data_IF_075829538108
#
_entry.id   IF_075829538108
#
_cell.length_a   1.000
_cell.length_b   1.000
_cell.length_c   1.000
_cell.angle_alpha   90.00
_cell.angle_beta   90.00
_cell.angle_gamma   90.00
#
_symmetry.space_group_name_H-M   'P 1'
#
loop_
_entity.id
_entity.type
_entity.pdbx_description
1 polymer ?
#
# COMPACT_ATOMS: atom_id res chain seq x y z
N UNK A 1 15.26 -2.49 38.65
CA UNK A 1 16.88 -2.80 37.82
C UNK A 1 16.09 -3.21 36.43
N UNK A 2 16.47 -2.18 35.73
CA UNK A 2 15.96 -2.05 34.41
C UNK A 2 17.07 -3.08 33.85
N UNK A 3 16.74 -3.80 32.80
CA UNK A 3 17.76 -4.86 32.31
C UNK A 3 18.17 -4.34 30.61
N UNK A 4 19.67 -3.71 31.29
CA UNK A 4 19.95 -3.24 30.05
C UNK A 4 20.99 -3.94 28.97
N UNK A 5 20.80 -5.44 28.89
CA UNK A 5 21.09 -6.20 28.31
C UNK A 5 20.03 -7.25 27.70
N UNK A 6 19.08 -6.82 27.28
CA UNK A 6 18.34 -7.21 26.31
C UNK A 6 18.95 -6.77 25.14
N UNK A 7 19.39 -7.09 24.54
CA UNK A 7 19.53 -6.72 23.02
C UNK A 7 18.22 -7.83 22.03
N UNK A 8 17.10 -6.66 21.65
CA UNK A 8 16.33 -7.06 21.28
C UNK A 8 16.96 -8.15 20.21
N UNK A 9 15.58 -9.24 20.06
CA UNK A 9 16.45 -10.38 19.14
C UNK A 9 16.32 -9.96 17.77
N UNK A 10 17.30 -10.14 16.88
CA UNK A 10 17.14 -9.83 15.12
C UNK A 10 16.25 -10.91 14.45
N UNK A 11 14.94 -10.17 14.46
CA UNK A 11 13.50 -10.82 13.73
C UNK A 11 14.71 -11.08 12.18
N UNK A 12 13.62 -12.15 11.50
CA UNK A 12 13.56 -11.99 10.45
C UNK A 12 12.05 -11.39 9.74
N UNK A 13 12.00 -11.06 9.03
CA UNK A 13 10.42 -10.25 8.36
C UNK A 13 10.02 -10.36 7.12
N UNK A 14 9.39 -10.60 6.89
CA UNK A 14 8.51 -10.86 5.35
C UNK A 14 7.47 -10.31 4.86
N UNK A 15 7.53 -9.01 4.46
CA UNK A 15 6.51 -8.05 3.66
C UNK A 15 5.71 -8.78 2.58
N UNK A 16 4.51 -8.98 2.78
CA UNK A 16 4.17 -9.41 1.41
C UNK A 16 2.88 -9.14 0.77
N UNK A 17 2.97 -8.25 -0.43
CA UNK A 17 2.10 -7.16 -0.77
C UNK A 17 2.71 -7.56 -2.08
N UNK A 18 1.20 -6.47 -2.79
CA UNK A 18 1.11 -6.31 -4.17
C UNK A 18 2.16 -5.42 -4.93
N UNK A 19 2.64 -4.68 -4.18
CA UNK A 19 3.35 -3.61 -4.31
C UNK A 19 4.65 -3.12 -3.68
N UNK A 20 5.89 -2.84 -4.36
CA UNK A 20 6.72 -2.19 -3.72
C UNK A 20 8.06 -1.21 -4.54
N UNK A 21 8.28 -0.19 -3.90
CA UNK A 21 8.84 0.75 -4.44
C UNK A 21 10.48 0.22 -4.24
N UNK A 22 11.24 0.71 -5.13
CA UNK A 22 11.32 1.58 -6.07
C UNK A 22 10.94 0.15 -7.33
N UNK A 23 10.46 -0.80 -7.41
CA UNK A 23 10.24 -1.80 -8.28
C UNK A 23 9.00 -1.46 -8.98
N UNK A 24 7.84 -1.50 -8.07
CA UNK A 24 6.44 -1.07 -8.63
C UNK A 24 5.86 -0.27 -7.73
N UNK A 25 5.05 1.15 -7.94
CA UNK A 25 4.47 1.79 -6.80
C UNK A 25 3.28 2.59 -7.79
N UNK A 26 1.83 1.98 -7.37
CA UNK A 26 0.82 2.43 -7.49
C UNK A 26 0.23 3.56 -6.50
N UNK A 27 0.59 3.33 -5.41
CA UNK A 27 -0.07 3.77 -4.51
C UNK A 27 0.79 4.05 -2.94
N UNK A 28 0.46 4.38 -1.63
CA UNK A 28 1.23 4.59 -0.62
C UNK A 28 1.79 3.04 -0.11
N UNK A 29 1.10 2.14 -0.75
CA UNK A 29 1.34 0.65 -0.21
C UNK A 29 3.08 0.45 -0.58
N UNK A 30 3.55 1.24 -2.03
CA UNK A 30 4.67 1.13 -2.81
C UNK A 30 5.87 1.48 -1.63
N UNK A 31 5.47 2.62 -1.57
CA UNK A 31 6.40 3.21 -0.50
C UNK A 31 6.57 2.63 0.86
N UNK A 32 5.40 2.48 1.37
CA UNK A 32 6.08 1.95 2.59
C UNK A 32 6.43 0.37 2.93
N UNK A 33 6.11 -0.58 1.62
CA UNK A 33 7.08 -1.38 1.35
C UNK A 33 8.66 -1.18 1.03
N UNK A 34 8.80 -0.22 1.04
CA UNK A 34 10.31 0.54 0.64
C UNK A 34 10.68 1.02 1.75
N UNK A 35 10.10 1.91 2.33
CA UNK A 35 10.56 2.75 3.68
C UNK A 35 10.70 2.10 4.85
N UNK A 36 9.44 1.20 5.16
CA UNK A 36 9.79 0.51 6.34
C UNK A 36 10.34 -0.77 6.47
N UNK A 37 10.71 -1.32 5.35
CA UNK A 37 12.02 -2.51 5.27
C UNK A 37 13.20 -2.05 5.31
N UNK A 38 13.20 -0.90 4.72
CA UNK A 38 14.94 -0.31 5.08
C UNK A 38 14.70 -0.21 6.77
N UNK A 39 14.34 1.00 6.70
CA UNK A 39 14.12 1.55 8.42
C UNK A 39 14.45 0.12 9.19
N UNK A 40 13.69 -0.84 9.22
CA UNK A 40 13.89 -2.20 10.11
C UNK A 40 15.68 -2.84 9.66
N UNK A 41 15.96 -2.88 9.11
CA UNK A 41 17.20 -3.64 8.27
C UNK A 41 18.06 -2.58 9.11
N UNK A 42 18.01 -1.13 9.15
CA UNK A 42 19.00 0.05 9.60
C UNK A 42 18.83 -0.06 11.69
N UNK A 43 17.78 -0.95 12.00
CA UNK A 43 17.63 -1.20 13.15
C UNK A 43 18.53 -2.51 13.19
N UNK A 44 18.79 -3.34 12.23
CA UNK A 44 19.64 -4.61 12.76
C UNK A 44 18.53 -6.20 12.24
N UNK A 45 17.46 -6.20 11.92
CA UNK A 45 16.70 -6.65 11.40
C UNK A 45 16.54 -7.40 10.17
N UNK A 46 16.23 -8.58 9.44
CA UNK A 46 16.45 -8.70 8.63
C UNK A 46 14.95 -8.82 7.52
N UNK A 47 15.01 -7.52 7.33
CA UNK A 47 13.52 -7.46 6.46
C UNK A 47 13.91 -7.42 5.34
N UNK A 48 12.82 -8.11 4.19
CA UNK A 48 12.99 -8.89 2.84
C UNK A 48 11.22 -8.34 2.51
N UNK A 49 11.09 -8.13 1.30
CA UNK A 49 9.76 -8.18 0.57
C UNK A 49 9.76 -9.36 -0.35
N UNK A 50 7.88 -9.17 -0.43
CA UNK A 50 8.21 -10.46 -1.61
C UNK A 50 6.41 -9.79 -2.11
N UNK A 51 6.93 -9.75 -3.49
CA UNK A 51 5.43 -9.00 -4.50
C UNK A 51 5.66 -9.78 -5.71
N UNK A 52 4.48 -9.77 -6.39
CA UNK A 52 4.95 -10.19 -7.66
C UNK A 52 5.75 -9.81 -8.86
N UNK A 53 6.18 -10.44 -9.62
CA UNK A 53 7.25 -10.40 -10.95
C UNK A 53 5.69 -9.29 -11.96
N UNK A 54 6.07 -8.43 -11.96
CA UNK A 54 5.10 -7.44 -12.88
C UNK A 54 5.99 -7.22 -14.36
N UNK A 55 5.36 -6.92 -15.10
CA UNK A 55 6.08 -6.72 -17.05
C UNK A 55 6.82 -5.27 -16.50
N UNK A 56 6.02 -4.41 -16.18
CA UNK A 56 7.01 -3.01 -15.60
C UNK A 56 8.14 -2.83 -15.07
N UNK A 57 8.67 -4.02 -14.53
CA UNK A 57 9.80 -4.04 -13.36
C UNK A 57 11.38 -4.20 -14.46
N UNK A 58 12.08 -2.96 -14.56
CA UNK A 58 13.03 -2.85 -15.17
C UNK A 58 14.22 -3.60 -14.81
N UNK A 59 14.03 -4.96 -15.24
CA UNK A 59 15.37 -6.23 -15.49
C UNK A 59 16.65 -5.50 -16.28
N UNK A 60 17.01 -4.16 -16.29
CA UNK A 60 18.32 -3.54 -16.98
C UNK A 60 18.73 -3.33 -15.77
N UNK A 61 17.75 -2.46 -14.84
CA UNK A 61 17.83 -1.80 -13.78
C UNK A 61 17.83 -2.46 -12.64
N UNK A 62 17.16 -4.02 -12.43
CA UNK A 62 17.57 -4.35 -11.57
C UNK A 62 17.43 -5.94 -11.65
N UNK A 63 18.97 -6.44 -11.63
CA UNK A 63 19.32 -8.19 -11.90
C UNK A 63 18.80 -8.89 -10.69
N UNK A 64 17.67 -9.32 -11.16
CA UNK A 64 16.85 -10.61 -10.76
C UNK A 64 17.79 -12.04 -11.07
N UNK A 65 18.15 -12.66 -10.14
CA UNK A 65 18.26 -13.63 -9.77
C UNK A 65 17.62 -14.80 -9.87
N UNK A 66 18.09 -16.08 -9.96
CA UNK A 66 16.50 -17.23 -9.63
C UNK A 66 17.13 -18.05 -8.41
N UNK A 67 15.90 -17.75 -7.29
CA UNK A 67 15.88 -18.35 -6.31
C UNK A 67 15.72 -19.48 -6.01
N UNK A 68 14.26 -19.75 -6.20
CA UNK A 68 13.54 -21.27 -6.88
C UNK A 68 12.56 -21.52 -8.17
N UNK A 69 13.19 -22.42 -8.86
CA UNK A 69 12.43 -22.96 -9.99
C UNK A 69 11.34 -24.24 -9.68
N UNK A 70 10.37 -23.75 -10.26
CA UNK A 70 8.93 -25.20 -10.40
C UNK A 70 8.60 -24.99 -9.21
N UNK A 71 8.47 -23.95 -8.59
CA UNK A 71 7.28 -23.73 -7.65
C UNK A 71 5.77 -24.41 -7.27
N UNK A 72 4.99 -25.35 -7.39
CA UNK A 72 3.72 -25.27 -7.41
C UNK A 72 2.95 -25.00 -6.35
N UNK A 73 2.60 -23.66 -6.56
CA UNK A 73 1.58 -23.28 -5.33
C UNK A 73 -0.08 -24.67 -5.25
N UNK A 74 -0.63 -24.88 -6.44
CA UNK A 74 -1.39 -25.96 -6.59
C UNK A 74 -1.54 -26.80 -5.46
N UNK A 75 -2.76 -27.29 -5.39
CA UNK A 75 -2.38 -28.75 -4.70
C UNK A 75 -2.82 -30.24 -5.29
N UNK A 76 -3.00 -29.79 -6.66
CA UNK A 76 -2.77 -31.53 -7.73
C UNK A 76 -2.86 -31.31 -8.87
N UNK A 77 -2.75 -32.11 -9.18
CA UNK A 77 -2.92 -31.83 -10.91
C UNK A 77 -3.84 -31.57 -11.77
N UNK A 78 -5.06 -32.06 -10.83
CA UNK A 78 -6.48 -31.50 -11.30
C UNK A 78 -6.62 -30.02 -10.94
N UNK A 79 -5.93 -29.22 -9.86
CA UNK A 79 -5.98 -27.62 -9.73
C UNK A 79 -5.58 -27.18 -10.29
N UNK A 80 -4.69 -27.77 -11.14
CA UNK A 80 -3.55 -27.14 -12.34
C UNK A 80 -3.28 -28.17 -13.66
N UNK A 81 -4.01 -28.08 -14.56
CA UNK A 81 -3.78 -29.54 -15.16
C UNK A 81 -2.91 -28.99 -16.48
N UNK A 82 -2.87 -27.52 -16.88
CA UNK A 82 -1.96 -27.02 -18.02
C UNK A 82 -0.60 -26.60 -17.59
N UNK A 83 -0.55 -26.33 -15.99
CA UNK A 83 1.06 -25.67 -15.42
C UNK A 83 1.16 -24.84 -14.83
N UNK A 84 -0.57 -23.68 -15.24
CA UNK A 84 -0.87 -22.07 -15.00
C UNK A 84 -0.23 -21.56 -13.75
N UNK A 85 -0.50 -22.52 -12.62
CA UNK A 85 0.21 -21.71 -11.62
C UNK A 85 1.50 -21.65 -11.12
N UNK A 86 2.35 -22.83 -11.83
CA UNK A 86 4.11 -23.36 -11.81
C UNK A 86 4.70 -21.76 -11.73
N UNK A 87 4.94 -21.34 -10.99
CA UNK A 87 6.03 -20.11 -10.60
C UNK A 87 7.20 -20.38 -10.53
N UNK A 88 8.44 -19.17 -10.49
CA UNK A 88 9.54 -19.27 -10.17
C UNK A 88 9.60 -18.41 -8.97
N UNK A 89 10.78 -18.56 -8.28
CA UNK A 89 10.93 -17.16 -7.01
C UNK A 89 12.39 -16.42 -7.61
N UNK A 90 12.16 -15.45 -7.96
CA UNK A 90 13.87 -14.74 -8.10
C UNK A 90 13.62 -13.60 -7.19
N UNK A 91 15.49 -13.39 -6.81
CA UNK A 91 15.87 -12.26 -5.93
C UNK A 91 16.33 -11.64 -6.65
N UNK A 92 16.04 -10.41 -5.67
CA UNK A 92 17.40 -9.30 -5.71
C UNK A 92 17.56 -9.27 -4.26
N UNK A 93 19.20 -8.78 -4.49
CA UNK A 93 19.57 -7.85 -3.60
C UNK A 93 20.29 -6.54 -3.65
N UNK A 94 19.59 -5.44 -2.97
CA UNK A 94 20.56 -4.32 -3.38
C UNK A 94 22.17 -4.01 -3.11
N UNK A 95 23.03 -3.71 -3.65
CA UNK A 95 24.41 -3.15 -3.97
C UNK A 95 24.57 -2.48 -2.75
N UNK A 96 23.50 -1.32 -2.28
CA UNK A 96 23.53 -0.57 -1.29
C UNK A 96 23.17 -1.71 0.36
N UNK A 97 22.57 -2.65 0.09
CA UNK A 97 22.14 -3.33 1.77
C UNK A 97 20.82 -3.17 2.11
N UNK A 98 20.66 -2.14 1.41
CA UNK A 98 19.32 -1.49 2.05
C UNK A 98 17.67 -2.34 1.52
N UNK A 99 17.55 -3.28 0.49
CA UNK A 99 16.43 -3.82 -0.24
C UNK A 99 17.27 -5.36 -0.25
N UNK A 100 16.26 -6.51 -0.28
CA UNK A 100 16.37 -7.83 -0.78
C UNK A 100 14.58 -7.87 -0.82
N UNK A 101 14.54 -8.24 -2.20
CA UNK A 101 13.13 -8.67 -2.90
C UNK A 101 13.35 -9.84 -3.40
N UNK A 102 12.31 -10.73 -3.30
CA UNK A 102 11.61 -11.98 -3.65
C UNK A 102 10.09 -11.45 -4.69
N UNK A 103 10.80 -12.09 -6.03
CA UNK A 103 9.55 -11.96 -6.84
C UNK A 103 8.96 -13.07 -7.39
N UNK A 104 7.29 -13.00 -7.59
CA UNK A 104 6.83 -14.48 -8.15
C UNK A 104 6.88 -14.30 -9.76
N UNK A 105 7.52 -14.70 -10.35
CA UNK A 105 7.50 -14.91 -11.54
C UNK A 105 6.41 -15.98 -11.96
N UNK A 106 5.66 -15.47 -12.74
CA UNK A 106 4.76 -16.20 -13.34
C UNK A 106 3.70 -15.58 -14.57
N UNK A 107 3.78 -15.91 -15.51
CA UNK A 107 3.76 -15.20 -16.63
C UNK A 107 2.05 -15.27 -17.12
N UNK A 108 1.08 -15.80 -16.96
CA UNK A 108 -0.21 -15.32 -17.46
C UNK A 108 -0.72 -14.60 -16.30
N UNK A 109 -0.52 -14.35 -15.16
CA UNK A 109 -1.13 -13.62 -14.22
C UNK A 109 -0.47 -12.73 -13.47
N UNK A 110 0.96 -12.17 -14.09
CA UNK A 110 1.82 -10.63 -13.54
C UNK A 110 1.94 -10.14 -14.80
N UNK A 111 3.19 -11.25 -15.79
CA UNK A 111 3.88 -10.40 -16.04
C UNK A 111 3.48 -10.13 -17.88
N UNK A 112 1.81 -10.65 -18.00
CA UNK A 112 1.35 -10.65 -19.58
C UNK A 112 0.19 -9.16 -19.07
N UNK A 113 0.47 -8.68 -17.79
CA UNK A 113 -0.56 -7.71 -17.38
C UNK A 113 -0.17 -6.54 -17.33
N UNK A 114 -1.21 -5.22 -18.21
CA UNK A 114 -0.70 -4.01 -18.13
C UNK A 114 -0.70 -3.35 -16.78
N UNK A 115 -1.52 -3.62 -15.46
CA UNK A 115 -1.83 -3.30 -14.55
C UNK A 115 -1.50 -4.28 -12.96
N UNK A 116 -1.36 -3.74 -11.97
CA UNK A 116 -1.48 -4.42 -11.01
C UNK A 116 -2.44 -4.44 -10.14
N UNK A 117 -3.36 -4.04 -10.21
CA UNK A 117 -4.80 -4.26 -10.06
C UNK A 117 -5.97 -4.37 -11.01
N UNK A 118 -7.21 -4.33 -10.65
CA UNK A 118 -8.36 -4.23 -11.50
C UNK A 118 -8.71 -5.14 -12.59
N UNK A 119 -8.56 -6.37 -12.33
CA UNK A 119 -8.96 -7.54 -13.74
C UNK A 119 -9.39 -8.52 -13.20
N UNK A 120 -10.57 -9.07 -13.75
CA UNK A 120 -11.69 -10.00 -13.30
C UNK A 120 -11.18 -11.16 -12.43
N UNK A 121 -10.13 -11.77 -12.61
CA UNK A 121 -9.67 -13.03 -12.02
C UNK A 121 -8.62 -12.04 -10.79
N UNK A 122 -8.60 -11.11 -10.36
CA UNK A 122 -7.52 -10.56 -9.24
C UNK A 122 -7.74 -11.71 -8.08
N UNK A 123 -8.89 -12.14 -7.80
CA UNK A 123 -9.16 -12.96 -6.18
C UNK A 123 -8.01 -14.56 -6.49
N UNK A 124 -8.17 -14.86 -8.07
CA UNK A 124 -6.83 -15.92 -8.32
C UNK A 124 -5.61 -15.42 -8.40
N UNK A 125 -5.31 -14.45 -8.61
CA UNK A 125 -3.75 -13.67 -8.68
C UNK A 125 -3.15 -13.88 -7.35
N UNK A 126 -4.13 -13.24 -6.26
CA UNK A 126 -4.03 -13.26 -5.32
C UNK A 126 -4.02 -14.14 -3.85
N UNK A 127 -4.44 -15.76 -4.64
CA UNK A 127 -4.43 -16.77 -4.39
C UNK A 127 -3.51 -17.45 -4.72
N UNK A 128 -2.96 -17.54 -5.94
CA UNK A 128 -1.66 -17.36 -6.36
C UNK A 128 -0.60 -17.18 -5.37
N UNK A 129 -0.38 -15.46 -5.01
CA UNK A 129 0.48 -14.82 -4.34
C UNK A 129 0.74 -15.52 -3.30
N UNK A 130 -0.45 -15.72 -2.45
CA UNK A 130 -0.44 -16.29 -0.96
C UNK A 130 -0.32 -17.78 -0.97
N UNK A 131 -0.63 -18.59 -1.70
CA UNK A 131 -0.08 -19.89 -1.62
C UNK A 131 1.31 -20.19 -2.28
N UNK A 132 1.77 -19.22 -2.77
CA UNK A 132 3.22 -19.50 -3.66
C UNK A 132 4.08 -18.75 -2.69
N UNK A 133 3.91 -17.63 -1.69
CA UNK A 133 5.14 -17.36 -0.74
C UNK A 133 4.89 -18.18 0.28
N UNK A 134 3.73 -19.37 0.72
CA UNK A 134 3.81 -20.53 1.79
C UNK A 134 4.91 -21.27 1.42
N UNK A 135 4.12 -21.87 -0.04
CA UNK A 135 5.23 -23.12 -0.64
C UNK A 135 6.92 -22.78 -0.68
N UNK A 136 6.78 -21.21 -1.40
CA UNK A 136 8.54 -20.78 -1.32
C UNK A 136 9.05 -21.23 0.07
N UNK A 137 8.61 -20.72 1.18
CA UNK A 137 9.02 -21.03 2.51
C UNK A 137 8.82 -21.94 3.11
N UNK A 138 8.33 -23.13 2.40
CA UNK A 138 8.72 -24.84 2.56
C UNK A 138 10.17 -24.85 1.92
N UNK A 139 10.54 -24.46 1.06
CA UNK A 139 11.66 -24.76 0.09
C UNK A 139 12.93 -24.17 0.34
N UNK A 140 12.42 -22.70 1.32
CA UNK A 140 13.88 -21.68 1.60
C UNK A 140 14.55 -22.16 2.20
N UNK A 141 15.93 -21.70 2.25
CA UNK A 141 17.22 -21.70 3.37
C UNK A 141 17.15 -20.62 4.39
N UNK A 142 16.08 -19.44 3.94
CA UNK A 142 15.53 -18.39 4.55
C UNK A 142 14.35 -18.02 5.04
N UNK A 143 14.39 -18.08 6.25
CA UNK A 143 12.93 -18.55 7.47
C UNK A 143 12.75 -17.32 7.79
N UNK A 144 11.30 -16.25 7.74
CA UNK A 144 11.09 -15.42 8.66
C UNK A 144 10.72 -15.81 9.66
N UNK A 145 10.56 -14.96 10.99
CA UNK A 145 9.80 -15.08 12.26
C UNK A 145 8.77 -14.96 12.13
N UNK A 146 8.35 -13.46 11.64
CA UNK A 146 7.07 -12.99 11.34
C UNK A 146 6.99 -12.82 9.89
N UNK A 147 5.39 -13.08 8.82
CA UNK A 147 5.09 -12.49 7.56
C UNK A 147 4.31 -11.51 8.03
N UNK A 148 4.47 -10.54 7.44
CA UNK A 148 3.57 -9.44 7.52
C UNK A 148 2.96 -8.94 6.23
N UNK A 149 1.27 -9.85 6.24
CA UNK A 149 0.36 -9.62 4.89
C UNK A 149 -0.23 -8.51 5.14
N UNK A 150 -0.19 -7.95 3.60
CA UNK A 150 -0.81 -6.78 3.44
C UNK A 150 -2.11 -6.25 2.56
N UNK A 151 -2.58 -6.35 3.09
CA UNK A 151 -4.44 -5.65 2.76
C UNK A 151 -5.05 -6.84 2.21
N UNK A 152 -5.94 -6.71 1.42
CA UNK A 152 -6.73 -8.42 1.12
C UNK A 152 -6.20 -9.12 0.06
N UNK A 153 -4.91 -8.27 -0.40
CA UNK A 153 -4.21 -9.14 -1.50
C UNK A 153 -3.09 -10.15 -0.94
N UNK A 154 -2.84 -9.98 0.34
CA UNK A 154 -2.12 -11.10 1.16
C UNK A 154 -3.31 -11.68 2.18
N UNK A 155 -4.63 -11.18 2.03
CA UNK A 155 -5.34 -11.79 2.92
C UNK A 155 -5.40 -13.21 3.29
N UNK A 156 -5.38 -14.37 2.65
CA UNK A 156 -5.18 -15.64 2.27
C UNK A 156 -3.89 -15.89 2.95
N UNK A 157 -3.06 -15.61 2.74
CA UNK A 157 -1.73 -15.97 3.61
C UNK A 157 -2.04 -16.47 5.14
N UNK A 158 -2.68 -15.86 6.25
CA UNK A 158 -2.93 -16.01 7.85
C UNK A 158 -4.11 -17.47 7.48
N UNK A 159 -5.08 -17.11 6.69
CA UNK A 159 -5.81 -18.36 6.36
C UNK A 159 -5.18 -19.62 5.82
N UNK A 160 -4.27 -19.30 4.99
CA UNK A 160 -3.83 -21.12 4.66
C UNK A 160 -2.94 -21.04 5.85
N UNK A 161 -2.25 -20.20 6.07
CA UNK A 161 -1.18 -21.19 7.72
C UNK A 161 -1.68 -21.48 8.08
N UNK A 162 -3.04 -21.13 9.39
CA UNK A 162 -3.66 -21.82 10.00
C UNK A 162 -4.75 -23.18 9.53
N UNK A 163 -4.88 -23.05 8.11
CA UNK A 163 -5.63 -24.34 7.83
C UNK A 163 -4.96 -25.39 7.17
N UNK A 164 -4.23 -25.03 5.62
CA UNK A 164 -3.35 -25.83 5.16
C UNK A 164 -2.65 -26.54 5.71
N UNK A 165 -1.40 -25.12 5.88
CA UNK A 165 -0.19 -25.21 6.61
C UNK A 165 -0.08 -25.53 8.33
N UNK A 166 -0.90 -26.01 8.81
CA UNK A 166 -1.17 -25.75 10.37
C UNK A 166 0.05 -26.57 10.86
N UNK A 167 0.51 -27.89 9.99
CA UNK A 167 0.87 -29.04 10.68
C UNK A 167 2.31 -29.03 10.25
N UNK A 168 2.19 -27.80 9.11
CA UNK A 168 3.62 -28.04 8.50
C UNK A 168 4.99 -27.09 9.40
N UNK A 169 5.56 -28.41 9.49
CA UNK A 169 7.23 -27.98 10.95
C UNK A 169 7.64 -26.64 10.67
N UNK A 170 7.78 -26.20 9.41
CA UNK A 170 8.64 -25.21 8.67
C UNK A 170 7.47 -23.88 8.82
N UNK A 171 6.73 -24.11 8.94
CA UNK A 171 5.63 -22.89 8.44
C UNK A 171 5.15 -22.63 10.09
N UNK A 172 4.82 -23.30 10.48
CA UNK A 172 3.91 -23.47 11.98
C UNK A 172 4.24 -22.90 12.92
N UNK A 173 5.64 -22.17 13.16
CA UNK A 173 6.39 -21.59 13.82
C UNK A 173 6.38 -20.31 13.69
N UNK A 174 5.82 -19.53 12.25
CA UNK A 174 6.08 -18.24 11.75
C UNK A 174 4.66 -17.36 12.43
N UNK A 175 5.14 -16.34 13.04
CA UNK A 175 4.15 -15.45 13.57
C UNK A 175 3.45 -14.91 12.31
N UNK A 176 2.28 -14.55 11.97
CA UNK A 176 1.11 -13.69 11.06
C UNK A 176 0.98 -12.91 11.24
N UNK A 177 1.17 -11.50 10.82
CA UNK A 177 0.42 -10.14 11.25
C UNK A 177 -0.64 -9.42 9.88
N UNK A 178 -1.18 -9.35 10.09
CA UNK A 178 -2.17 -8.70 9.32
C UNK A 178 -2.20 -7.68 9.14
N UNK A 179 -1.15 -6.67 8.05
CA UNK A 179 -1.68 -5.44 8.15
C UNK A 179 -2.70 -4.61 7.40
N UNK A 180 -3.38 -3.78 7.65
CA UNK A 180 -4.33 -3.08 7.00
C UNK A 180 -4.10 -1.36 6.64
N UNK A 181 -4.39 -1.31 5.52
CA UNK A 181 -3.96 -0.20 4.85
C UNK A 181 -5.82 0.85 4.65
N UNK A 182 -6.73 -0.27 4.01
CA UNK A 182 -7.82 0.35 3.94
C UNK A 182 -8.57 -0.42 3.53
N UNK A 183 -10.06 -0.50 4.69
CA UNK A 183 -10.39 -1.75 5.04
C UNK A 183 -11.36 -1.64 3.95
N UNK A 184 -11.92 -0.79 3.05
CA UNK A 184 -13.01 -0.55 2.31
C UNK A 184 -12.90 -1.79 0.78
N UNK A 185 -11.87 -2.32 0.54
CA UNK A 185 -11.28 -3.34 -0.16
C UNK A 185 -11.23 -4.38 0.35
N UNK A 186 -12.07 -5.34 0.45
CA UNK A 186 -12.28 -6.65 0.76
C UNK A 186 -12.50 -8.15 0.03
N UNK A 187 -11.77 -7.41 -1.46
CA UNK A 187 -11.75 -8.20 -2.76
C UNK A 187 -12.58 -7.76 -3.61
N UNK A 188 -13.46 -8.82 -4.39
CA UNK A 188 -13.91 -8.67 -5.76
C UNK A 188 -15.39 -7.76 -5.87
N UNK A 189 -15.87 -7.57 -4.71
CA UNK A 189 -16.95 -6.81 -4.23
C UNK A 189 -17.50 -6.09 -3.26
N UNK A 190 -18.48 -5.58 -3.68
CA UNK A 190 -18.77 -4.82 -2.32
C UNK A 190 -19.96 -5.81 -1.25
N UNK A 191 -19.40 -6.62 -0.31
CA UNK A 191 -19.55 -7.20 0.74
C UNK A 191 -20.79 -6.76 1.52
N UNK A 192 -20.96 -5.63 1.76
CA UNK A 192 -22.21 -4.97 2.77
C UNK A 192 -23.64 -5.65 1.68
N UNK A 193 -23.82 -5.48 0.65
CA UNK A 193 -25.08 -5.68 -0.83
C UNK A 193 -24.79 -7.54 -0.97
N UNK A 194 -24.25 -8.16 0.12
CA UNK A 194 -24.07 -9.72 -0.70
C UNK A 194 -25.31 -10.37 -0.03
N UNK A 195 -25.95 -11.17 -1.48
CA UNK A 195 -26.95 -12.40 -0.98
C UNK A 195 -26.39 -13.69 0.05
N UNK A 196 -27.34 -13.87 0.92
CA UNK A 196 -27.22 -14.92 2.01
C UNK A 196 -26.59 -16.49 1.18
N UNK A 197 -26.64 -16.31 0.31
CA UNK A 197 -25.83 -17.27 -0.44
C UNK A 197 -24.52 -17.57 -1.10
N UNK A 198 -24.34 -16.15 -1.46
CA UNK A 198 -22.65 -15.48 -1.97
C UNK A 198 -21.93 -15.71 -1.07
N UNK A 199 -22.21 -15.43 0.59
CA UNK A 199 -21.74 -14.35 1.64
C UNK A 199 -20.73 -15.45 2.03
N UNK A 200 -19.22 -14.95 2.31
CA UNK A 200 -18.63 -15.87 2.99
C UNK A 200 -18.06 -16.01 4.57
N UNK A 201 -18.50 -16.19 5.07
CA UNK A 201 -18.60 -16.68 6.36
C UNK A 201 -16.87 -17.01 6.64
N UNK A 202 -16.20 -17.08 6.16
CA UNK A 202 -14.27 -16.52 6.40
C UNK A 202 -14.26 -18.22 6.81
N UNK A 203 -15.13 -19.30 7.32
CA UNK A 203 -14.71 -20.44 7.82
C UNK A 203 -14.90 -21.78 7.00
N UNK A 204 -15.39 -21.51 6.11
CA UNK A 204 -15.10 -22.45 4.89
C UNK A 204 -13.94 -23.10 4.40
N UNK A 205 -13.21 -24.01 3.40
CA UNK A 205 -12.13 -24.00 2.69
C UNK A 205 -12.31 -23.11 2.02
N UNK A 206 -11.03 -22.69 1.42
CA UNK A 206 -10.62 -21.64 0.40
C UNK A 206 -11.22 -22.64 -1.22
N UNK A 207 -11.94 -22.77 -2.30
CA UNK A 207 -12.14 -23.70 -2.98
C UNK A 207 -11.42 -23.33 -3.83
N UNK A 208 -10.59 -24.79 -5.14
CA UNK A 208 -9.70 -24.57 -6.28
C UNK A 208 -9.59 -23.25 -6.94
N UNK A 209 -8.42 -23.22 -7.54
CA UNK A 209 -8.34 -21.93 -8.11
C UNK A 209 -9.41 -21.71 -9.37
N UNK A 210 -9.89 -22.55 -9.87
CA UNK A 210 -10.67 -22.14 -11.00
C UNK A 210 -11.87 -22.57 -10.78
N UNK A 211 -12.48 -22.25 -9.22
CA UNK A 211 -13.70 -22.52 -8.27
C UNK A 211 -14.30 -21.24 -8.62
N UNK A 212 -15.39 -20.28 -9.79
CA UNK A 212 -15.99 -19.41 -9.45
C UNK A 212 -16.47 -18.78 -7.76
N UNK A 213 -16.59 -19.67 -7.10
CA UNK A 213 -16.77 -19.07 -5.66
C UNK A 213 -15.34 -18.50 -5.28
N UNK A 214 -14.69 -18.63 -5.84
CA UNK A 214 -13.20 -18.15 -5.51
C UNK A 214 -13.18 -16.17 -5.67
N UNK A 215 -13.87 -15.96 -6.14
CA UNK A 215 -14.24 -14.61 -6.38
C UNK A 215 -15.51 -13.73 -5.51
N UNK A 216 -15.75 -14.49 -4.65
CA UNK A 216 -16.78 -14.27 -3.72
C UNK A 216 -15.95 -14.24 -2.23
N UNK A 217 -14.65 -14.85 -2.03
CA UNK A 217 -14.64 -14.57 -1.02
C UNK A 217 -14.44 -13.24 -0.38
N UNK A 218 -14.55 -13.05 0.78
CA UNK A 218 -14.11 -11.54 1.64
C UNK A 218 -12.80 -11.71 2.27
N UNK A 219 -11.68 -11.41 1.18
CA UNK A 219 -9.70 -11.84 1.45
C UNK A 219 -9.63 -10.94 3.10
N UNK A 220 -10.34 -9.77 3.16
CA UNK A 220 -9.71 -9.15 3.94
C UNK A 220 -10.50 -9.51 5.22
N UNK A 221 -11.79 -10.08 5.46
CA UNK A 221 -12.52 -10.98 6.68
C UNK A 221 -11.47 -12.43 6.82
N UNK A 222 -10.95 -12.80 6.06
CA UNK A 222 -9.71 -14.07 6.33
C UNK A 222 -8.51 -14.09 6.80
N UNK A 223 -8.02 -12.98 6.62
CA UNK A 223 -7.08 -11.89 6.65
C UNK A 223 -7.45 -12.11 7.93
N UNK A 224 -8.30 -11.03 8.79
CA UNK A 224 -8.66 -10.51 9.90
C UNK A 224 -8.87 -11.55 11.16
N UNK A 225 -9.62 -12.85 10.93
CA UNK A 225 -10.11 -14.10 11.42
C UNK A 225 -8.86 -14.70 11.79
N UNK A 226 -7.83 -15.06 10.84
CA UNK A 226 -6.57 -15.77 10.82
C UNK A 226 -5.20 -15.42 11.05
N UNK A 227 -5.25 -14.41 11.41
CA UNK A 227 -4.11 -13.66 11.83
C UNK A 227 -3.87 -13.47 12.98
N UNK A 228 -2.03 -13.10 13.68
CA UNK A 228 -2.02 -13.67 15.01
C UNK A 228 -2.09 -12.41 15.69
N UNK A 229 -1.82 -11.35 14.96
CA UNK A 229 -2.32 -10.01 15.60
C UNK A 229 -2.57 -9.11 14.28
N UNK A 230 -3.15 -8.18 14.29
CA UNK A 230 -3.82 -7.24 13.10
C UNK A 230 -3.28 -5.56 13.44
N UNK A 231 -2.38 -5.12 12.33
CA UNK A 231 -2.01 -3.82 12.37
C UNK A 231 -2.85 -2.76 11.30
N UNK A 232 -2.65 -1.65 12.03
CA UNK A 232 -3.59 -0.89 10.72
C UNK A 232 -2.72 0.72 11.09
N UNK A 233 -2.96 1.45 10.45
CA UNK A 233 -2.30 2.51 9.75
C UNK A 233 -1.95 4.12 11.04
N UNK A 234 -3.01 3.72 12.13
CA UNK A 234 -3.16 4.65 13.78
C UNK A 234 -3.64 4.36 14.30
N UNK A 235 -3.16 4.32 15.54
CA UNK A 235 -4.11 4.39 16.70
C UNK A 235 -5.66 4.40 16.73
N UNK A 236 -6.00 5.73 16.16
CA UNK A 236 -7.18 6.23 15.76
C UNK A 236 -8.19 5.08 15.39
N UNK A 237 -7.62 4.98 14.15
CA UNK A 237 -7.67 4.08 12.94
C UNK A 237 -8.20 2.89 13.21
N UNK A 238 -7.65 2.08 14.33
CA UNK A 238 -7.92 0.60 14.62
C UNK A 238 -9.11 0.77 15.52
N UNK A 239 -9.47 2.42 16.05
CA UNK A 239 -10.68 2.26 16.88
C UNK A 239 -11.79 2.77 16.22
N UNK A 240 -12.12 3.22 15.38
CA UNK A 240 -12.85 3.72 13.77
C UNK A 240 -13.05 2.35 13.72
N UNK A 241 -12.35 1.49 12.71
CA UNK A 241 -12.79 0.50 12.16
C UNK A 241 -13.70 -0.49 13.08
N UNK A 242 -14.01 -0.57 14.12
CA UNK A 242 -14.18 -0.93 14.94
C UNK A 242 -15.96 -0.62 15.48
N UNK A 243 -16.08 0.47 15.06
CA UNK A 243 -17.64 1.25 14.88
C UNK A 243 -18.13 0.61 13.44
N UNK A 244 -19.41 0.54 13.66
CA UNK A 244 -20.70 0.36 12.56
C UNK A 244 -20.26 0.97 11.23
N UNK A 245 -20.23 2.95 11.73
CA UNK A 245 -19.55 3.84 10.17
C UNK A 245 -18.22 3.38 9.84
N UNK A 246 -17.60 2.98 10.10
CA UNK A 246 -15.78 2.76 9.57
C UNK A 246 -15.63 1.62 8.96
N UNK A 247 -16.11 0.76 10.05
CA UNK A 247 -15.64 -0.83 9.76
C UNK A 247 -16.04 -1.34 8.71
N UNK A 248 -16.87 -0.99 7.68
CA UNK A 248 -16.98 -1.75 6.48
C UNK A 248 -17.65 -3.06 6.36
N UNK A 249 -18.72 -3.35 6.95
CA UNK A 249 -19.39 -4.29 7.41
C UNK A 249 -18.49 -5.48 8.57
N UNK A 250 -17.09 -5.43 8.94
CA UNK A 250 -16.36 -5.99 9.60
C UNK A 250 -16.55 -5.49 10.90
N UNK A 251 -16.58 -4.43 11.58
CA UNK A 251 -16.82 -3.96 12.85
C UNK A 251 -16.61 -5.08 14.26
N UNK A 252 -17.52 -5.76 13.87
CA UNK A 252 -17.93 -7.01 14.89
C UNK A 252 -17.09 -7.77 14.86
N UNK A 253 -16.24 -8.79 13.52
CA UNK A 253 -15.26 -9.08 14.06
C UNK A 253 -14.00 -8.37 14.63
N UNK A 254 -13.36 -6.99 13.60
CA UNK A 254 -12.51 -6.17 14.50
C UNK A 254 -12.91 -6.36 15.79
N UNK A 255 -14.04 -5.73 16.44
CA UNK A 255 -14.49 -5.75 17.38
C UNK A 255 -13.88 -7.16 18.92
N UNK A 256 -14.38 -8.15 17.90
CA UNK A 256 -14.00 -9.24 18.59
C UNK A 256 -12.36 -9.34 18.37
N UNK A 257 -11.79 -8.92 17.85
CA UNK A 257 -10.53 -9.50 18.04
C UNK A 257 -9.31 -7.94 18.76
N UNK A 258 -10.42 -6.78 19.02
CA UNK A 258 -10.01 -5.81 19.83
C UNK A 258 -8.47 -5.97 20.94
N UNK A 259 -8.05 -6.96 21.01
CA UNK A 259 -6.80 -7.56 22.03
C UNK A 259 -5.65 -7.71 21.12
N UNK A 260 -5.77 -8.23 19.84
CA UNK A 260 -4.91 -8.49 18.71
C UNK A 260 -5.43 -7.37 17.64
N UNK A 261 -5.69 -6.29 18.11
CA UNK A 261 -6.02 -4.67 17.13
C UNK A 261 -5.13 -4.16 17.61
N UNK A 262 -3.94 -3.43 16.91
CA UNK A 262 -3.23 -2.28 17.19
C UNK A 262 -3.26 -1.39 16.19
N UNK A 263 -2.61 0.37 16.03
CA UNK A 263 -2.95 0.88 15.26
C UNK A 263 -1.08 1.53 15.06
N UNK A 264 -0.44 1.71 14.26
CA UNK A 264 1.43 2.11 14.24
C UNK A 264 1.08 2.98 12.80
N UNK A 265 1.17 4.32 13.36
CA UNK A 265 0.74 5.30 12.99
C UNK A 265 2.27 5.06 12.04
N UNK A 266 1.65 5.26 10.63
CA UNK A 266 2.35 5.39 9.03
C UNK A 266 3.24 6.74 9.59
N UNK A 267 4.64 6.38 8.81
CA UNK A 267 5.68 7.52 8.81
C UNK A 267 5.74 7.84 7.27
N UNK A 268 7.01 9.28 7.05
CA UNK A 268 7.21 9.40 6.39
C UNK A 268 9.13 8.91 5.69
N UNK A 269 9.38 8.56 4.81
CA UNK A 269 11.07 8.36 4.46
C UNK A 269 11.25 9.81 4.29
N UNK A 270 12.34 9.95 5.92
CA UNK A 270 12.61 11.51 5.78
C UNK A 270 13.91 11.52 5.31
N UNK A 271 14.60 10.90 4.81
CA UNK A 271 15.63 11.10 3.69
C UNK A 271 15.43 11.62 1.99
N UNK A 272 14.39 10.87 1.72
CA UNK A 272 13.46 11.46 0.43
C UNK A 272 12.35 12.91 0.60
N UNK A 273 12.17 13.08 1.95
CA UNK A 273 11.32 14.15 2.41
C UNK A 273 11.72 15.41 2.94
N UNK A 274 13.38 15.47 3.08
CA UNK A 274 14.25 16.36 3.51
C UNK A 274 14.23 17.66 2.45
N UNK A 275 13.66 18.69 3.48
CA UNK A 275 13.92 20.26 2.55
C UNK A 275 15.37 20.52 2.70
N UNK A 276 16.23 20.02 3.69
CA UNK A 276 17.45 20.75 2.99
C UNK A 276 18.69 19.64 2.29
N UNK A 277 18.09 18.89 1.68
CA UNK A 277 18.41 18.07 0.78
C UNK A 277 17.60 17.62 -0.55
N UNK A 278 16.19 17.89 -0.56
CA UNK A 278 15.62 17.35 -1.72
C UNK A 278 15.20 17.92 -3.24
N UNK A 279 15.87 17.18 -3.46
CA UNK A 279 16.40 17.50 -5.46
C UNK A 279 15.38 18.42 -6.14
N UNK A 280 14.21 18.29 -5.66
CA UNK A 280 12.40 18.61 -5.90
C UNK A 280 12.32 19.82 -5.79
N UNK A 281 13.10 20.37 -4.80
CA UNK A 281 12.84 21.83 -4.43
C UNK A 281 14.05 22.90 -4.89
N UNK A 282 13.48 24.04 -4.88
CA UNK A 282 14.76 24.98 -5.80
C UNK A 282 15.48 25.69 -4.31
N UNK A 283 14.95 26.25 -3.44
CA UNK A 283 15.58 26.53 -2.57
C UNK A 283 15.22 25.58 -0.84
N UNK A 284 16.16 25.26 -1.00
CA UNK A 284 16.85 23.93 0.48
C UNK A 284 16.28 25.15 1.60
N UNK A 285 15.92 24.61 2.97
CA UNK A 285 15.60 24.65 3.93
C UNK A 285 15.08 23.93 5.54
N UNK A 286 15.57 24.32 5.87
CA UNK A 286 15.93 23.77 7.27
C UNK A 286 15.68 24.25 8.63
N UNK A 287 15.60 24.06 9.93
CA UNK A 287 14.75 24.11 10.98
C UNK A 287 15.78 25.83 11.14
N UNK A 288 16.92 26.11 10.94
CA UNK A 288 17.35 27.42 11.18
C UNK A 288 17.39 28.60 9.85
N UNK A 289 16.82 28.07 8.87
CA UNK A 289 16.50 28.49 7.26
C UNK A 289 15.15 28.81 7.31
N UNK A 290 13.98 28.60 7.76
CA UNK A 290 12.77 28.71 7.73
C UNK A 290 12.26 29.86 6.85
N UNK A 291 13.13 30.96 6.88
CA UNK A 291 12.61 32.37 6.27
C UNK A 291 12.92 31.99 4.46
N UNK A 292 13.07 31.19 4.17
CA UNK A 292 13.06 30.65 2.84
C UNK A 292 12.58 29.64 2.03
N UNK A 293 11.49 29.15 3.13
CA UNK A 293 9.68 28.74 2.34
C UNK A 293 9.58 30.16 1.97
N UNK A 294 9.77 31.69 1.95
CA UNK A 294 9.09 32.25 1.49
C UNK A 294 9.26 32.47 -0.56
N UNK A 295 10.57 32.14 -0.19
CA UNK A 295 11.16 32.01 -2.07
C UNK A 295 10.65 30.68 -2.68
N UNK A 296 10.31 29.61 -2.03
CA UNK A 296 9.89 28.06 -2.22
C UNK A 296 8.52 28.45 -2.80
N UNK A 297 7.57 29.18 -2.15
CA UNK A 297 6.64 29.89 -2.07
C UNK A 297 6.28 30.95 -3.43
N UNK A 298 7.12 31.57 -3.23
CA UNK A 298 6.89 32.37 -4.70
C UNK A 298 7.58 32.20 -6.10
N UNK A 299 8.33 30.92 -6.15
CA UNK A 299 8.69 29.71 -7.40
C UNK A 299 7.27 29.24 -7.50
N UNK A 300 6.74 28.13 -6.36
CA UNK A 300 5.31 27.85 -6.67
C UNK A 300 4.18 28.45 -7.40
N UNK A 301 4.26 29.84 -6.70
CA UNK A 301 3.00 30.77 -7.40
C UNK A 301 3.62 31.15 -8.80
N UNK A 302 5.05 31.66 -9.01
CA UNK A 302 5.52 31.61 -10.35
C UNK A 302 5.39 30.32 -11.31
N UNK A 303 5.37 29.03 -11.09
CA UNK A 303 4.99 27.88 -12.02
C UNK A 303 3.47 27.75 -12.37
N UNK A 304 2.87 28.32 -11.46
CA UNK A 304 0.98 28.30 -11.66
C UNK A 304 0.81 29.37 -12.23
N UNK A 305 1.87 30.67 -12.43
CA UNK A 305 1.10 31.90 -13.16
C UNK A 305 0.51 32.85 -12.39
N UNK A 306 0.68 32.01 -10.71
CA UNK A 306 -0.76 33.10 -9.88
C UNK A 306 0.88 34.96 -9.73
N UNK A 307 0.00 36.16 -9.04
CA UNK A 307 0.67 36.86 -8.79
C UNK A 307 1.52 36.05 -7.38
N UNK A 308 2.67 36.86 -7.58
CA UNK A 308 3.33 36.53 -6.41
C UNK A 308 3.65 37.51 -5.11
N UNK A 309 3.36 36.88 -4.08
CA UNK A 309 3.06 37.63 -2.91
C UNK A 309 3.42 36.96 -1.80
N UNK A 310 3.98 37.76 -1.12
CA UNK A 310 4.94 37.24 0.40
C UNK A 310 3.77 36.96 1.66
N UNK A 311 2.29 37.85 1.83
CA UNK A 311 1.78 37.94 2.45
C UNK A 311 0.00 37.35 2.68
N UNK A 312 0.45 36.95 0.74
CA UNK A 312 -1.14 36.40 0.20
C UNK A 312 -0.85 34.90 0.65
N UNK A 313 -1.84 34.26 1.50
CA UNK A 313 -2.01 33.00 2.30
C UNK A 313 -2.09 31.87 0.66
N UNK A 314 -1.13 31.05 0.93
CA UNK A 314 -1.38 29.98 -0.54
C UNK A 314 -1.85 28.12 0.22
N UNK A 315 -3.20 27.69 0.07
CA UNK A 315 -3.18 26.82 0.32
C UNK A 315 -2.99 25.55 -1.16
N UNK A 316 -2.20 24.83 -0.09
CA UNK A 316 -1.74 23.68 -1.36
C UNK A 316 -2.45 22.17 -1.31
N UNK A 317 -3.32 21.97 -2.22
CA UNK A 317 -3.86 20.25 -2.17
C UNK A 317 -2.63 19.32 -3.05
N UNK A 318 -2.22 18.40 -2.38
CA UNK A 318 -1.84 16.93 -2.86
C UNK A 318 -2.58 16.23 -2.91
N UNK A 319 -3.56 15.75 -3.62
CA UNK A 319 -4.24 14.17 -3.43
C UNK A 319 -5.09 13.61 -4.69
N UNK A 320 -5.57 12.36 -4.47
CA UNK A 320 -6.63 11.60 -5.86
C UNK A 320 -7.44 12.89 -5.25
N UNK A 321 -8.34 13.03 -6.15
CA UNK A 321 -9.83 13.91 -5.86
C UNK A 321 -11.21 12.68 -6.23
N UNK A 322 -10.95 12.68 -4.99
CA UNK A 322 -12.69 11.66 -4.75
C UNK A 322 -13.18 12.02 -3.03
N UNK A 323 -14.67 11.42 -3.07
CA UNK A 323 -15.61 11.81 -2.30
C UNK A 323 -15.11 11.46 -0.80
N UNK A 324 -14.14 10.39 -0.54
CA UNK A 324 -13.28 9.94 0.64
C UNK A 324 -12.40 10.97 0.91
N UNK A 325 -12.09 12.25 0.24
CA UNK A 325 -10.98 13.19 0.86
C UNK A 325 -11.93 13.72 1.27
N UNK A 326 -13.07 14.17 0.90
CA UNK A 326 -13.88 15.22 1.61
C UNK A 326 -14.19 16.75 1.00
N UNK A 327 -13.86 16.49 -0.38
CA UNK A 327 -13.91 17.34 -1.48
C UNK A 327 -14.59 18.19 -1.69
N UNK A 328 -16.43 17.16 -1.40
CA UNK A 328 -17.83 17.83 -1.34
C UNK A 328 -17.94 19.33 -0.61
N UNK A 329 -16.87 19.53 0.40
CA UNK A 329 -17.20 20.27 1.64
C UNK A 329 -16.31 21.28 1.00
N UNK A 330 -15.53 21.15 0.25
CA UNK A 330 -14.65 22.12 -0.64
C UNK A 330 -15.29 23.27 -1.73
N UNK A 331 -15.78 22.03 -2.35
CA UNK A 331 -17.02 22.55 -3.51
C UNK A 331 -17.69 23.63 -2.94
N UNK A 332 -18.44 23.38 -2.17
CA UNK A 332 -19.23 24.33 -1.25
C UNK A 332 -18.71 25.82 -0.40
N UNK A 333 -17.65 25.88 -0.45
CA UNK A 333 -16.94 26.81 0.34
C UNK A 333 -16.00 27.29 -0.35
N UNK A 334 -15.13 26.84 -1.36
CA UNK A 334 -14.20 27.34 -2.42
C UNK A 334 -14.73 28.49 -2.91
N UNK A 335 -15.61 29.34 -3.57
CA UNK A 335 -16.07 30.00 -4.08
C UNK A 335 -15.94 31.41 -2.72
N UNK A 336 -17.24 31.13 -2.17
CA UNK A 336 -16.99 32.57 -0.77
C UNK A 336 -15.44 32.93 -0.10
N UNK A 337 -14.43 31.47 0.24
CA UNK A 337 -13.10 31.55 0.45
C UNK A 337 -12.63 32.79 -0.74
N UNK A 338 -12.48 32.19 -1.69
CA UNK A 338 -11.64 33.01 -3.12
C UNK A 338 -12.50 34.37 -2.99
N UNK A 339 -13.47 34.68 -3.04
CA UNK A 339 -13.99 36.17 -3.26
C UNK A 339 -13.75 37.08 -1.60
N UNK A 340 -14.27 36.33 -1.05
CA UNK A 340 -13.76 37.59 0.25
C UNK A 340 -12.20 37.43 1.09
N UNK A 341 -11.69 36.46 0.05
CA UNK A 341 -10.12 36.57 1.53
C UNK A 341 -9.11 37.01 0.19
N UNK A 342 -7.77 37.30 0.83
CA UNK A 342 -6.65 37.38 -0.21
C UNK A 342 -6.00 35.63 -0.40
N UNK A 343 -6.20 34.86 -0.52
CA UNK A 343 -6.21 33.74 -0.93
C UNK A 343 -5.58 33.28 -2.03
N UNK A 344 -4.84 32.09 -2.35
CA UNK A 344 -4.64 31.21 -3.41
C UNK A 344 -4.48 30.10 -3.48
N UNK A 345 -4.86 29.44 -4.31
CA UNK A 345 -5.50 27.49 -4.06
C UNK A 345 -4.57 26.98 -5.45
N UNK A 346 -3.49 26.14 -4.95
CA UNK A 346 -2.21 24.97 -5.75
C UNK A 346 -3.68 23.81 -5.78
N UNK A 347 -3.92 23.14 -6.87
CA UNK A 347 -4.74 21.82 -6.49
C UNK A 347 -3.68 20.80 -7.94
N UNK A 348 -3.22 20.05 -7.02
CA UNK A 348 -2.29 18.78 -7.81
C UNK A 348 -2.63 17.59 -7.32
N UNK A 349 -3.23 16.88 -8.46
CA UNK A 349 -3.63 15.41 -8.52
C UNK A 349 -5.09 14.84 -9.58
N UNK A 350 -5.09 14.06 -9.46
CA UNK A 350 -6.11 13.09 -10.22
C UNK A 350 -7.15 12.49 -9.64
N UNK A 351 -8.33 12.50 -10.42
CA UNK A 351 -9.55 11.44 -9.27
C UNK A 351 -10.56 11.56 -10.21
N UNK A 352 -11.81 11.48 -9.61
CA UNK A 352 -13.24 11.51 -10.41
C UNK A 352 -13.21 12.44 -10.97
N UNK A 353 -14.71 12.81 -12.33
CA UNK A 353 -14.58 14.00 -13.24
C UNK A 353 -15.21 14.99 -12.96
N UNK A 354 -15.93 15.16 -11.73
CA UNK A 354 -16.83 15.88 -11.72
C UNK A 354 -15.94 16.71 -10.62
N UNK A 355 -15.03 16.31 -9.69
CA UNK A 355 -14.26 17.19 -8.96
C UNK A 355 -13.00 17.85 -9.93
N UNK A 356 -12.55 17.01 -10.96
CA UNK A 356 -11.86 17.92 -12.23
C UNK A 356 -12.52 18.49 -12.21
N UNK A 357 -13.71 18.54 -13.54
CA UNK A 357 -14.26 19.64 -13.52
C UNK A 357 -14.49 20.82 -12.69
N UNK A 358 -14.82 21.12 -11.49
CA UNK A 358 -15.25 21.46 -11.12
C UNK A 358 -14.09 22.78 -10.29
N UNK A 359 -12.84 22.42 -10.10
CA UNK A 359 -11.14 22.82 -10.45
C UNK A 359 -10.59 23.60 -11.50
N UNK A 360 -11.57 22.77 -13.04
CA UNK A 360 -10.98 23.50 -14.12
C UNK A 360 -11.79 24.82 -14.21
N UNK A 361 -13.16 24.81 -13.57
CA UNK A 361 -14.31 26.01 -13.69
C UNK A 361 -13.82 26.96 -12.55
N UNK A 362 -13.22 26.75 -11.59
CA UNK A 362 -12.65 27.76 -10.46
C UNK A 362 -11.59 28.32 -10.70
N UNK A 363 -10.66 27.58 -11.68
CA UNK A 363 -9.47 28.32 -12.22
C UNK A 363 -9.34 28.95 -13.19
N UNK A 364 -10.63 29.01 -14.02
CA UNK A 364 -11.05 29.74 -15.09
C UNK A 364 -11.84 31.09 -14.64
N UNK A 365 -12.66 30.86 -13.23
CA UNK A 365 -13.34 32.00 -12.78
C UNK A 365 -12.52 32.74 -11.96
N UNK A 366 -11.57 32.45 -11.31
CA UNK A 366 -10.00 33.03 -10.85
C UNK A 366 -9.15 32.65 -10.96
N UNK A 367 -8.58 32.86 -12.53
CA UNK A 367 -6.82 32.50 -13.08
C UNK A 367 -5.80 33.36 -12.11
N UNK A 368 -6.04 34.47 -11.58
CA UNK A 368 -4.90 35.37 -10.29
C UNK A 368 -4.87 34.16 -9.04
N UNK A 369 -5.75 33.26 -8.52
CA UNK A 369 -5.82 32.73 -7.58
C UNK A 369 -5.94 31.20 -7.17
N UNK A 370 -6.46 30.91 -8.55
CA UNK A 370 -6.32 29.46 -8.76
C UNK A 370 -5.18 28.56 -9.62
N UNK A 371 -4.23 28.13 -9.33
CA UNK A 371 -3.69 27.18 -10.19
C UNK A 371 -3.64 25.50 -9.78
N UNK A 372 -3.98 24.74 -10.89
CA UNK A 372 -4.33 23.44 -11.60
C UNK A 372 -3.04 22.95 -12.11
N UNK A 373 -2.70 21.46 -11.52
CA UNK A 373 -2.46 20.25 -12.37
C UNK A 373 -2.96 19.17 -11.71
N UNK A 374 -3.76 18.66 -13.28
CA UNK A 374 -5.19 17.65 -12.36
C UNK A 374 -4.71 16.17 -13.39
N UNK A 375 -2.88 16.25 -12.80
CA UNK A 375 -2.57 14.70 -12.95
C UNK A 375 -1.71 14.73 -11.95
N UNK A 376 -0.91 12.86 -11.57
CA UNK A 376 -0.06 13.01 -11.06
C UNK A 376 1.46 13.24 -11.61
N UNK A 377 1.95 14.21 -10.20
CA UNK A 377 3.46 14.60 -10.44
C UNK A 377 3.72 14.69 -8.93
N UNK A 378 5.08 13.59 -9.10
CA UNK A 378 6.02 12.94 -7.81
C UNK A 378 6.60 14.94 -7.68
N UNK A 379 7.47 15.04 -8.56
CA UNK A 379 8.32 16.04 -8.82
C UNK A 379 7.58 17.33 -7.96
N UNK A 380 6.27 17.36 -8.20
CA UNK A 380 5.46 18.51 -8.32
C UNK A 380 4.78 18.61 -6.42
N UNK A 381 4.46 17.47 -6.33
CA UNK A 381 4.06 17.43 -4.72
C UNK A 381 5.21 17.79 -3.74
N UNK A 382 6.97 18.24 -4.33
CA UNK A 382 7.18 18.19 -3.00
C UNK A 382 7.79 19.22 -3.25
N UNK A 383 7.49 19.91 -4.37
CA UNK A 383 7.46 21.57 -5.06
C UNK A 383 6.17 22.36 -3.73
N UNK A 384 5.11 21.91 -3.73
CA UNK A 384 3.69 22.00 -3.08
C UNK A 384 4.42 21.74 -1.88
N UNK A 385 4.82 21.17 -1.29
CA UNK A 385 4.65 20.49 0.06
C UNK A 385 5.93 21.96 0.98
N UNK A 386 7.19 22.12 -0.09
CA UNK A 386 8.04 23.25 0.01
C UNK A 386 7.73 25.26 -0.19
N UNK A 387 6.66 25.08 -0.44
CA UNK A 387 5.83 26.31 -0.88
C UNK A 387 5.38 26.94 0.32
#
# INVERSE_FOLDING_TARGET
MINIFKREPKLRLLFVASEAAPFIKVGGLGEVMRSLPNALRALGHDARVFIPKYAMIDLEKYSLRLELEDLRPASSEEEDPYGLFVSNVLRYDSDSGETIAYFLENLEYYEKRANVYGYADDAVRWTLLSRAVLEFLRYSSWRPDVIISCDWQGGLVPNYSHTIYKEDQKLSAIAIVFSIHNLSFQAMFDHRFVSQMDYDSGREAIPAFNDPRLLKLNFMRRGIMYADVINTVSATYSQEITTAEYGEGLHKLLSERRSRLSGILNGIDTDIYDPETDPNIQFHYGLKTLDLKIKNKSALQQKFNLPTGRQVCLFGIVSRLTDQKGFGLLIDAAEPLLENFDIQLVVVGSGEGHFMTFFQELAKKYPEKVGIHLSYDEVLSHTVYAG
#
